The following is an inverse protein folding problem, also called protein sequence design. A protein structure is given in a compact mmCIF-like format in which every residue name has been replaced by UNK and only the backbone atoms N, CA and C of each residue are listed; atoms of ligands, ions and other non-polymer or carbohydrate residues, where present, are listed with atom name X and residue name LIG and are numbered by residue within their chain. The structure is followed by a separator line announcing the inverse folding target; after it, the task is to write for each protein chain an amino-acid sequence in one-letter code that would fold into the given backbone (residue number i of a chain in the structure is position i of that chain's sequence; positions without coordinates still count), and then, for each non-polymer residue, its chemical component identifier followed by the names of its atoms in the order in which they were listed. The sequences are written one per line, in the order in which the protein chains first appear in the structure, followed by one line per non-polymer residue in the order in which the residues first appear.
data_IF_588496455808
#
_entry.id   IF_588496455808
#
_cell.length_a   1.000
_cell.length_b   1.000
_cell.length_c   1.000
_cell.angle_alpha   90.00
_cell.angle_beta   90.00
_cell.angle_gamma   90.00
#
_symmetry.space_group_name_H-M   'P 1'
#
loop_
_entity.id
_entity.type
_entity.pdbx_description
1 polymer ?
#
# COMPACT_ATOMS: atom_id res chain seq x y z
N UNK A 1 -25.02 -1.43 18.47
CA UNK A 1 -25.05 -1.97 17.07
C UNK A 1 -23.53 -2.96 17.10
N UNK A 2 -23.41 -4.19 17.56
CA UNK A 2 -22.39 -4.92 17.74
C UNK A 2 -21.64 -5.04 15.93
N UNK A 3 -20.99 -4.68 15.94
CA UNK A 3 -20.09 -5.32 14.55
C UNK A 3 -20.37 -6.91 14.68
N UNK A 4 -20.70 -7.64 14.07
CA UNK A 4 -19.58 -9.01 14.25
C UNK A 4 -18.55 -9.15 13.66
N UNK A 5 -17.87 -9.50 14.07
CA UNK A 5 -15.75 -9.40 14.00
C UNK A 5 -16.22 -10.71 12.93
N UNK A 6 -15.98 -10.89 11.79
CA UNK A 6 -16.10 -11.78 10.70
C UNK A 6 -14.54 -12.29 11.16
N UNK A 7 -14.86 -13.77 11.59
CA UNK A 7 -13.43 -14.40 11.67
C UNK A 7 -13.18 -15.00 10.66
N UNK A 8 -11.95 -14.13 9.77
CA UNK A 8 -11.33 -14.99 8.36
C UNK A 8 -10.74 -15.67 8.85
N UNK A 9 -10.88 -17.02 8.04
CA UNK A 9 -9.93 -18.44 8.33
C UNK A 9 -8.56 -18.05 7.65
N UNK A 10 -7.26 -18.01 8.55
CA UNK A 10 -6.57 -17.13 8.07
C UNK A 10 -6.06 -18.84 7.67
N UNK A 11 -5.94 -19.39 6.72
CA UNK A 11 -5.47 -20.19 5.61
C UNK A 11 -3.77 -20.42 6.34
N UNK A 12 -3.59 -21.63 6.91
CA UNK A 12 -2.31 -21.53 7.97
C UNK A 12 -1.20 -22.03 6.85
N UNK A 13 -1.59 -23.05 5.42
CA UNK A 13 -0.95 -23.29 4.38
C UNK A 13 -0.09 -22.12 3.81
N UNK A 14 -0.45 -20.47 3.74
CA UNK A 14 0.27 -20.00 2.81
C UNK A 14 0.84 -19.01 3.96
N UNK A 15 1.18 -19.42 5.42
CA UNK A 15 1.84 -18.85 6.02
C UNK A 15 3.55 -19.03 5.88
N UNK A 16 4.35 -17.87 6.09
CA UNK A 16 5.84 -18.21 5.37
C UNK A 16 6.43 -17.33 6.43
N UNK A 17 7.77 -17.49 6.35
CA UNK A 17 8.58 -16.83 7.61
C UNK A 17 9.36 -16.21 6.71
N UNK A 18 9.76 -14.96 6.50
CA UNK A 18 10.53 -13.93 5.38
C UNK A 18 11.31 -13.36 5.84
N UNK A 19 12.79 -13.36 6.58
CA UNK A 19 13.94 -12.73 7.16
C UNK A 19 13.40 -12.49 8.60
N UNK A 20 12.71 -13.31 9.20
CA UNK A 20 12.23 -13.52 10.95
C UNK A 20 11.07 -12.82 11.06
N UNK A 21 10.14 -12.53 9.97
CA UNK A 21 8.79 -12.09 9.91
C UNK A 21 7.83 -13.05 9.61
N UNK A 22 6.93 -12.86 10.58
CA UNK A 22 5.62 -14.22 10.57
C UNK A 22 5.07 -13.35 9.31
N UNK A 23 4.23 -13.87 7.77
CA UNK A 23 3.36 -13.01 7.28
C UNK A 23 2.62 -14.31 7.00
N UNK A 24 1.10 -13.74 6.93
CA UNK A 24 -0.03 -14.52 6.68
C UNK A 24 -0.52 -15.14 5.72
N UNK A 25 0.43 -14.61 4.46
CA UNK A 25 0.41 -15.02 2.90
C UNK A 25 2.24 -14.18 2.50
N UNK A 26 2.40 -15.30 1.40
CA UNK A 26 3.28 -14.78 0.39
C UNK A 26 3.47 -13.66 -0.32
N UNK A 27 1.91 -12.94 -0.61
CA UNK A 27 1.73 -12.11 -1.38
C UNK A 27 2.38 -10.62 -0.68
N UNK A 28 2.45 -9.70 -1.80
CA UNK A 28 3.20 -8.61 -1.10
C UNK A 28 2.74 -7.59 -2.29
N UNK A 29 2.36 -6.78 -1.78
CA UNK A 29 1.55 -5.68 -2.42
C UNK A 29 2.39 -4.81 -2.60
N UNK A 30 3.33 -3.74 -3.76
CA UNK A 30 3.98 -2.69 -4.33
C UNK A 30 3.59 -1.15 -4.45
N UNK A 31 3.96 -0.58 -3.56
CA UNK A 31 3.69 1.06 -3.58
C UNK A 31 3.27 1.48 -4.39
N UNK A 32 3.49 1.16 -6.18
CA UNK A 32 3.06 1.25 -7.32
C UNK A 32 1.85 0.92 -7.10
N UNK A 33 1.01 0.18 -6.69
CA UNK A 33 -0.07 0.00 -7.02
C UNK A 33 -1.36 0.51 -5.73
N UNK A 34 -0.49 0.33 -4.56
CA UNK A 34 -1.03 0.46 -3.41
C UNK A 34 -1.05 2.12 -2.52
N UNK A 35 -0.48 2.82 -3.32
CA UNK A 35 -0.02 4.03 -2.34
C UNK A 35 0.30 4.27 -1.18
N UNK A 36 -0.48 4.93 0.13
CA UNK A 36 -0.03 4.72 1.42
C UNK A 36 -0.67 3.50 2.40
N UNK A 37 -1.51 2.31 1.35
CA UNK A 37 -2.06 1.03 1.92
C UNK A 37 -3.67 0.84 2.36
N UNK A 38 -4.51 2.17 1.82
CA UNK A 38 -5.46 2.43 2.13
C UNK A 38 -6.39 2.53 1.01
N UNK A 39 -6.05 2.75 0.03
CA UNK A 39 -7.04 2.84 -1.01
C UNK A 39 -7.80 1.63 -1.82
N UNK A 40 -7.36 0.20 -1.44
CA UNK A 40 -7.88 -1.10 -1.66
C UNK A 40 -8.68 -1.07 -0.25
N UNK A 41 -8.32 -0.24 0.65
CA UNK A 41 -9.51 -0.76 2.02
C UNK A 41 -10.52 -0.43 1.71
N UNK A 42 -11.07 0.17 0.69
CA UNK A 42 -12.56 1.16 0.10
C UNK A 42 -13.30 -0.39 -0.87
N UNK A 43 -12.83 -1.36 -1.62
CA UNK A 43 -12.66 -2.12 -2.45
C UNK A 43 -13.92 -3.44 -1.42
N UNK A 44 -14.99 -3.34 -1.88
CA UNK A 44 -16.00 -4.56 -0.84
C UNK A 44 -15.21 -6.34 -1.40
N UNK A 45 -15.18 -6.63 -0.16
CA UNK A 45 -14.19 -8.45 -0.07
C UNK A 45 -13.00 -8.20 -0.33
N UNK A 46 -12.08 -7.06 -0.26
CA UNK A 46 -10.86 -6.97 -0.05
C UNK A 46 -10.69 -6.25 1.67
N UNK A 47 -9.18 -7.06 2.21
CA UNK A 47 -8.99 -6.31 3.43
C UNK A 47 -7.63 -6.37 3.27
N UNK A 48 -6.76 -5.78 3.62
CA UNK A 48 -5.47 -5.58 3.88
C UNK A 48 -4.28 -7.18 4.46
N UNK A 49 -5.61 -7.59 5.34
CA UNK A 49 -5.60 -8.54 6.13
C UNK A 49 -5.14 -9.87 5.05
N UNK A 50 -5.66 -9.85 3.94
CA UNK A 50 -5.52 -10.88 2.65
C UNK A 50 -4.01 -11.24 2.18
N UNK A 51 -2.72 -9.79 2.43
CA UNK A 51 -1.96 -10.33 2.09
C UNK A 51 -0.88 -10.19 3.15
N UNK A 52 0.48 -10.96 2.96
CA UNK A 52 1.24 -10.98 3.87
C UNK A 52 2.11 -9.49 4.21
N UNK A 53 2.16 -8.87 3.34
CA UNK A 53 2.97 -7.22 3.56
C UNK A 53 2.50 -6.09 2.74
N UNK A 54 2.80 -4.84 2.93
CA UNK A 54 1.93 -3.77 1.82
C UNK A 54 3.61 -3.23 2.26
N UNK A 55 4.47 -2.99 1.08
CA UNK A 55 5.08 -1.27 0.67
C UNK A 55 4.78 0.05 0.52
N UNK A 56 4.80 0.86 1.33
CA UNK A 56 3.93 1.62 1.10
C UNK A 56 4.83 2.67 0.17
N UNK A 57 3.91 3.46 -0.50
CA UNK A 57 4.83 4.53 -1.15
C UNK A 57 5.72 5.82 -0.57
N UNK A 58 6.97 5.88 -1.28
CA UNK A 58 8.28 6.40 -0.61
C UNK A 58 7.15 7.55 0.13
N UNK A 59 8.70 7.86 1.77
CA UNK A 59 7.76 8.74 2.48
C UNK A 59 9.00 9.85 2.88
N UNK A 60 8.61 10.86 3.02
CA UNK A 60 9.87 12.28 3.71
C UNK A 60 9.68 11.86 4.87
N UNK A 61 10.08 12.65 5.61
CA UNK A 61 9.68 13.34 7.25
C UNK A 61 8.69 14.31 7.17
N UNK A 62 9.30 15.22 5.79
CA UNK A 62 8.26 16.42 6.41
C UNK A 62 7.40 16.04 4.84
N UNK A 63 6.24 16.84 4.72
CA UNK A 63 5.31 16.70 3.77
C UNK A 63 5.75 17.35 2.45
N UNK A 64 5.97 16.97 1.45
CA UNK A 64 6.21 16.96 0.03
C UNK A 64 5.36 17.11 -0.91
N UNK A 65 4.88 18.26 -1.53
CA UNK A 65 3.91 18.16 -2.41
C UNK A 65 4.18 17.83 -4.01
N UNK A 66 4.97 17.75 -4.13
CA UNK A 66 6.03 17.21 -5.23
C UNK A 66 6.04 18.40 -6.53
N UNK A 67 6.15 17.95 -7.97
CA UNK A 67 6.45 18.50 -8.54
C UNK A 67 4.80 19.52 -9.25
N UNK A 68 4.71 20.70 -9.53
CA UNK A 68 4.19 21.03 -10.89
C UNK A 68 3.22 20.10 -11.28
N UNK A 69 1.72 20.38 -12.38
CA UNK A 69 1.80 19.41 -13.42
C UNK A 69 2.13 20.12 -14.46
N UNK A 70 2.41 19.80 -15.74
CA UNK A 70 2.17 18.34 -15.76
C UNK A 70 2.63 17.06 -15.50
N UNK A 71 2.42 16.45 -15.00
CA UNK A 71 3.69 15.22 -13.84
C UNK A 71 3.57 14.23 -14.61
N UNK A 72 2.63 13.57 -16.04
CA UNK A 72 2.56 12.54 -16.49
C UNK A 72 2.80 12.81 -18.22
N UNK A 73 3.50 12.29 -18.72
CA UNK A 73 3.37 12.03 -20.33
C UNK A 73 3.64 10.96 -20.66
N UNK A 74 2.11 10.51 -21.77
CA UNK A 74 2.36 9.17 -22.73
C UNK A 74 3.23 9.04 -23.81
N UNK A 75 3.90 8.23 -23.60
CA UNK A 75 4.52 7.94 -24.82
C UNK A 75 4.04 6.67 -25.86
N UNK A 76 4.93 6.46 -27.02
CA UNK A 76 4.75 5.48 -27.64
C UNK A 76 4.48 4.18 -27.11
N UNK A 77 5.63 4.09 -26.56
CA UNK A 77 5.41 2.08 -25.57
C UNK A 77 5.48 2.34 -24.04
N UNK A 78 5.15 3.31 -23.37
CA UNK A 78 4.50 3.80 -21.97
C UNK A 78 3.80 5.18 -21.39
N UNK A 79 4.73 5.51 -20.56
CA UNK A 79 4.47 6.39 -19.63
C UNK A 79 5.89 6.95 -19.13
N UNK A 80 5.85 8.44 -19.06
CA UNK A 80 6.72 9.16 -18.29
C UNK A 80 5.87 9.69 -17.09
N UNK A 81 6.69 10.16 -15.93
CA UNK A 81 6.17 10.40 -14.68
C UNK A 81 7.39 11.69 -14.17
N UNK A 82 6.86 12.69 -13.94
CA UNK A 82 7.78 13.39 -12.96
C UNK A 82 6.95 13.84 -11.87
N UNK A 83 6.59 13.23 -10.70
CA UNK A 83 5.63 13.45 -9.55
C UNK A 83 6.15 14.14 -8.57
N UNK A 84 7.96 14.14 -8.28
CA UNK A 84 8.35 14.38 -7.21
C UNK A 84 8.34 13.77 -5.57
N UNK A 85 8.31 12.66 -5.79
CA UNK A 85 8.08 12.01 -4.35
C UNK A 85 6.84 12.83 -3.36
N UNK A 86 5.69 13.33 -4.06
CA UNK A 86 4.56 13.67 -3.39
C UNK A 86 4.12 12.38 -2.54
N UNK A 87 4.04 13.16 -1.36
CA UNK A 87 3.34 12.64 -0.10
C UNK A 87 3.01 13.37 1.19
N UNK A 88 2.54 12.64 2.20
CA UNK A 88 2.12 13.77 3.83
C UNK A 88 3.16 13.79 4.70
N UNK A 89 4.59 13.06 4.32
CA UNK A 89 5.32 13.38 5.33
C UNK A 89 4.87 11.41 6.08
N UNK A 90 5.95 11.30 7.02
CA UNK A 90 6.06 9.87 7.74
C UNK A 90 5.08 9.62 9.01
N UNK A 91 4.93 11.04 9.64
CA UNK A 91 4.05 10.98 10.75
C UNK A 91 2.83 10.71 10.20
N UNK A 92 2.26 11.05 9.25
CA UNK A 92 0.97 11.13 8.49
C UNK A 92 0.64 9.64 8.22
N UNK A 93 1.59 8.89 7.72
CA UNK A 93 1.53 7.60 6.83
C UNK A 93 1.91 6.85 8.21
N UNK A 94 2.35 6.63 9.45
CA UNK A 94 2.58 5.96 10.27
C UNK A 94 1.03 6.07 11.19
N UNK A 95 0.49 7.24 11.40
CA UNK A 95 -0.41 7.30 11.87
C UNK A 95 -2.19 6.64 11.09
N UNK A 96 -1.59 6.56 10.16
CA UNK A 96 -2.89 5.94 8.79
C UNK A 96 -2.69 4.16 9.25
#
# INVERSE_FOLDING_TARGET
MVKKSVKMKTNEKLNIDFCGLQFNSPLVLLSGCVGFGEEYTRISGFSNRDVGAICLKGTTLEPRLGNSPHRISETYLGMLNAIGLQNPGSQVVVDE
#
